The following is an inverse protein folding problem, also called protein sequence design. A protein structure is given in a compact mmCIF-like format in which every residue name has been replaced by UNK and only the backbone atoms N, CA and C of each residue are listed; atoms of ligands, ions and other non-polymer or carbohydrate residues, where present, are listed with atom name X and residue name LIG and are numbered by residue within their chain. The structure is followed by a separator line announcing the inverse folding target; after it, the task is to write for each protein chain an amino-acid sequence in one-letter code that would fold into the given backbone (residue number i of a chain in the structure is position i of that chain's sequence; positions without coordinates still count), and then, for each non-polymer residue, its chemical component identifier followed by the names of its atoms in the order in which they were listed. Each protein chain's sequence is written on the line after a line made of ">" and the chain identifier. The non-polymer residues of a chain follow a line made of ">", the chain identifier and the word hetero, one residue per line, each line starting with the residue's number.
data_IF_714913241761
#
_entry.id   IF_714913241761
#
_cell.length_a   1.000
_cell.length_b   1.000
_cell.length_c   1.000
_cell.angle_alpha   90.00
_cell.angle_beta   90.00
_cell.angle_gamma   90.00
#
_symmetry.space_group_name_H-M   'P 1'
#
loop_
_entity.id
_entity.type
_entity.pdbx_description
1 polymer ?
#
# COMPACT_ATOMS: atom_id res chain seq x y z
N UNK A 1 34.78 -24.74 -25.68
CA UNK A 1 34.41 -23.50 -26.07
C UNK A 1 32.82 -23.47 -26.76
N UNK A 2 32.56 -24.01 -27.00
CA UNK A 2 31.23 -24.46 -27.86
C UNK A 2 30.11 -24.36 -26.74
N UNK A 3 30.28 -24.79 -25.56
CA UNK A 3 29.45 -25.43 -24.78
C UNK A 3 29.07 -23.79 -23.84
N UNK A 4 30.32 -22.85 -23.45
CA UNK A 4 30.41 -22.04 -23.14
C UNK A 4 29.50 -20.59 -23.60
N UNK A 5 29.52 -20.64 -24.93
CA UNK A 5 28.85 -20.00 -25.55
C UNK A 5 27.41 -19.92 -25.21
N UNK A 6 27.11 -21.92 -25.52
CA UNK A 6 25.59 -21.82 -25.36
C UNK A 6 24.95 -21.44 -24.29
N UNK A 7 25.58 -21.67 -23.16
CA UNK A 7 24.86 -21.08 -21.77
C UNK A 7 25.16 -19.59 -21.63
N UNK A 8 26.30 -18.64 -22.24
CA UNK A 8 26.04 -17.23 -22.31
C UNK A 8 24.75 -16.74 -23.36
N UNK A 9 24.48 -17.69 -24.01
CA UNK A 9 23.62 -17.20 -24.92
C UNK A 9 22.21 -17.66 -24.03
N UNK A 10 21.94 -18.65 -23.11
CA UNK A 10 21.28 -19.16 -22.45
C UNK A 10 20.78 -17.89 -21.61
N UNK A 11 22.10 -17.76 -21.20
CA UNK A 11 21.78 -16.99 -19.93
C UNK A 11 21.40 -15.32 -20.39
N UNK A 12 21.67 -14.86 -21.91
CA UNK A 12 21.09 -13.74 -22.21
C UNK A 12 19.68 -13.81 -22.86
N UNK A 13 19.23 -14.58 -23.09
CA UNK A 13 17.80 -15.28 -23.33
C UNK A 13 17.10 -15.30 -22.67
N UNK A 14 17.68 -16.15 -21.35
CA UNK A 14 16.62 -15.43 -20.21
C UNK A 14 16.54 -13.61 -19.75
N UNK A 15 17.53 -13.40 -19.74
CA UNK A 15 17.82 -11.79 -19.22
C UNK A 15 16.53 -11.62 -20.07
N UNK A 16 16.92 -11.58 -21.82
CA UNK A 16 15.76 -10.71 -22.80
C UNK A 16 14.38 -10.99 -22.34
N UNK A 17 13.92 -12.56 -21.89
CA UNK A 17 13.03 -12.95 -21.73
C UNK A 17 12.28 -12.46 -20.20
N UNK A 18 13.46 -11.53 -19.65
CA UNK A 18 12.84 -11.42 -17.93
C UNK A 18 12.49 -9.45 -18.43
N UNK A 19 12.85 -8.69 -19.44
CA UNK A 19 12.20 -7.52 -19.67
C UNK A 19 11.15 -7.64 -21.28
N UNK A 20 10.82 -8.91 -21.82
CA UNK A 20 10.08 -8.14 -22.71
C UNK A 20 9.05 -9.90 -22.67
N UNK A 21 8.50 -10.70 -22.00
CA UNK A 21 7.97 -12.05 -22.17
C UNK A 21 6.63 -11.38 -20.69
N UNK A 22 5.64 -10.86 -20.94
CA UNK A 22 4.29 -11.18 -20.14
C UNK A 22 4.99 -12.35 -19.34
N UNK A 23 5.02 -12.12 -18.00
CA UNK A 23 5.19 -13.38 -17.14
C UNK A 23 3.75 -13.71 -17.11
N UNK A 24 3.72 -14.61 -17.28
CA UNK A 24 2.33 -15.95 -17.94
C UNK A 24 2.73 -16.46 -16.41
N UNK A 25 2.30 -16.23 -15.36
CA UNK A 25 1.98 -17.17 -14.22
C UNK A 25 0.90 -17.62 -14.41
N UNK A 26 0.00 -17.70 -15.73
CA UNK A 26 -1.07 -18.78 -15.53
C UNK A 26 -0.57 -20.43 -15.96
N UNK A 27 0.55 -20.36 -16.43
CA UNK A 27 1.41 -21.85 -16.46
C UNK A 27 1.70 -23.00 -15.23
N UNK A 28 2.26 -21.83 -14.43
CA UNK A 28 2.77 -22.42 -13.22
C UNK A 28 2.18 -22.61 -12.32
N UNK A 29 0.76 -22.10 -12.29
CA UNK A 29 0.33 -22.41 -10.99
C UNK A 29 -0.77 -23.65 -10.85
N UNK A 30 -0.62 -24.26 -9.87
CA UNK A 30 -0.85 -25.39 -9.58
C UNK A 30 -2.61 -25.83 -8.67
N UNK A 31 -3.80 -26.60 -8.79
CA UNK A 31 -4.54 -26.60 -8.00
C UNK A 31 -4.70 -27.91 -7.44
N UNK A 32 -4.14 -28.04 -6.16
CA UNK A 32 -4.08 -29.26 -5.37
C UNK A 32 -5.79 -29.44 -4.50
N UNK A 33 -6.24 -28.39 -4.48
CA UNK A 33 -7.61 -28.63 -3.75
C UNK A 33 -8.82 -28.44 -4.60
N UNK A 34 -9.44 -29.52 -4.38
CA UNK A 34 -10.67 -29.47 -5.35
C UNK A 34 -11.25 -28.37 -5.37
N UNK A 35 -11.67 -27.62 -4.18
CA UNK A 35 -12.29 -26.55 -3.94
C UNK A 35 -11.66 -25.10 -4.07
N UNK A 36 -10.51 -25.59 -4.35
CA UNK A 36 -9.20 -23.99 -4.32
C UNK A 36 -9.56 -23.41 -5.23
N UNK A 37 -10.36 -23.59 -6.90
CA UNK A 37 -10.95 -22.89 -7.79
C UNK A 37 -11.84 -21.82 -7.72
N UNK A 38 -12.90 -22.19 -7.00
CA UNK A 38 -14.05 -22.18 -6.13
C UNK A 38 -13.48 -20.63 -5.23
N UNK A 39 -13.21 -20.95 -3.89
CA UNK A 39 -12.71 -20.17 -2.98
C UNK A 39 -12.06 -19.04 -3.79
N UNK A 40 -10.73 -18.99 -4.66
CA UNK A 40 -9.78 -18.10 -4.99
C UNK A 40 -11.17 -17.20 -5.89
N UNK A 41 -11.82 -17.90 -6.56
CA UNK A 41 -12.85 -16.87 -7.46
C UNK A 41 -13.79 -16.29 -6.51
N UNK A 42 -14.17 -16.32 -5.55
CA UNK A 42 -15.03 -15.77 -4.33
C UNK A 42 -13.92 -14.45 -4.21
N UNK A 43 -12.82 -15.13 -3.15
CA UNK A 43 -12.22 -13.97 -2.85
C UNK A 43 -11.57 -13.07 -4.13
N UNK A 44 -11.14 -13.01 -4.77
CA UNK A 44 -10.93 -12.15 -6.25
C UNK A 44 -12.24 -11.38 -6.16
N UNK A 45 -13.48 -12.17 -6.28
CA UNK A 45 -14.30 -10.92 -6.70
C UNK A 45 -14.95 -10.14 -5.44
N UNK A 46 -14.82 -10.82 -4.12
CA UNK A 46 -15.01 -9.83 -3.07
C UNK A 46 -14.17 -8.95 -3.40
N UNK A 47 -13.12 -8.83 -2.80
CA UNK A 47 -12.20 -7.67 -3.04
C UNK A 47 -12.10 -6.92 -3.85
N UNK A 48 -11.99 -7.20 -5.01
CA UNK A 48 -12.20 -6.60 -6.06
C UNK A 48 -13.72 -5.49 -6.10
N UNK A 49 -14.73 -6.18 -5.37
CA UNK A 49 -15.97 -5.56 -5.27
C UNK A 49 -16.03 -4.74 -3.83
N UNK A 50 -15.10 -4.62 -3.02
CA UNK A 50 -14.70 -3.96 -1.93
C UNK A 50 -13.77 -2.90 -2.17
N UNK A 51 -12.73 -3.23 -2.98
CA UNK A 51 -11.73 -1.72 -3.55
C UNK A 51 -12.78 -0.74 -4.37
N UNK A 52 -13.62 -1.33 -5.42
CA UNK A 52 -14.26 -0.02 -5.67
C UNK A 52 -15.76 0.33 -4.81
N UNK A 53 -16.02 -0.43 -3.76
CA UNK A 53 -17.04 -0.10 -2.49
C UNK A 53 -16.04 1.20 -1.93
N UNK A 54 -15.02 0.60 -1.50
CA UNK A 54 -14.34 1.63 -0.45
C UNK A 54 -14.75 3.14 -0.73
N UNK A 55 -14.44 3.55 -1.70
CA UNK A 55 -14.99 5.16 -1.97
C UNK A 55 -16.22 5.59 -1.54
N UNK A 56 -17.09 4.58 -1.42
CA UNK A 56 -18.32 5.04 -1.25
C UNK A 56 -18.76 4.55 0.20
N UNK A 57 -18.17 3.72 0.80
CA UNK A 57 -18.23 3.91 2.00
C UNK A 57 -17.13 4.56 2.72
N UNK A 58 -16.22 5.02 2.31
CA UNK A 58 -15.83 6.51 2.80
C UNK A 58 -16.33 7.44 2.75
N UNK A 59 -17.75 8.09 1.63
CA UNK A 59 -18.32 8.75 1.33
C UNK A 59 -19.09 8.83 2.11
N UNK A 60 -20.14 7.40 2.67
CA UNK A 60 -21.08 7.56 3.88
C UNK A 60 -20.70 7.83 5.46
N UNK A 61 -19.39 7.12 5.57
CA UNK A 61 -18.64 7.63 6.44
C UNK A 61 -18.57 8.84 7.12
N UNK A 62 -18.04 9.72 6.05
CA UNK A 62 -18.03 11.31 6.31
C UNK A 62 -19.01 11.49 6.18
N UNK A 63 -19.95 11.41 5.25
CA UNK A 63 -21.64 12.17 5.04
C UNK A 63 -22.14 12.04 6.94
N UNK A 64 -22.27 10.90 7.55
CA UNK A 64 -22.18 10.87 8.94
C UNK A 64 -20.91 11.31 9.86
N UNK A 65 -20.02 11.66 9.91
CA UNK A 65 -18.99 12.42 10.61
C UNK A 65 -19.52 14.20 10.35
N UNK A 66 -20.07 14.64 8.96
CA UNK A 66 -20.27 16.02 8.69
C UNK A 66 -20.66 16.38 9.70
N UNK A 67 -21.64 16.20 10.20
CA UNK A 67 -23.01 17.03 11.56
C UNK A 67 -22.83 17.61 12.41
N UNK A 68 -21.26 16.65 12.61
CA UNK A 68 -20.84 16.85 14.55
C UNK A 68 -19.20 17.99 14.33
N UNK A 69 -19.34 18.36 12.60
CA UNK A 69 -18.08 19.41 12.22
C UNK A 69 -18.22 21.00 11.93
N UNK A 70 -17.56 21.58 12.77
CA UNK A 70 -17.51 22.90 12.73
C UNK A 70 -17.80 23.69 10.79
N UNK A 71 -18.62 25.05 11.13
CA UNK A 71 -19.44 24.86 9.51
C UNK A 71 -18.29 25.32 8.41
N UNK A 72 -16.66 25.86 9.51
CA UNK A 72 -15.77 26.05 8.24
C UNK A 72 -14.78 24.90 7.71
N UNK A 73 -15.01 23.75 8.44
CA UNK A 73 -14.59 22.22 8.50
C UNK A 73 -15.24 21.50 7.31
N UNK A 74 -16.81 21.90 7.41
CA UNK A 74 -17.61 21.38 6.73
C UNK A 74 -17.91 21.34 5.02
N UNK A 75 -16.98 22.51 4.89
CA UNK A 75 -16.37 23.03 3.54
C UNK A 75 -15.37 22.53 3.01
N UNK A 76 -14.07 22.26 4.11
CA UNK A 76 -13.35 21.23 3.74
C UNK A 76 -13.37 19.43 3.78
N UNK A 77 -14.75 19.12 3.77
CA UNK A 77 -15.45 17.74 3.66
C UNK A 77 -15.03 16.92 2.76
N UNK A 78 -15.50 17.66 1.59
CA UNK A 78 -15.87 16.96 0.28
C UNK A 78 -14.11 16.72 -0.08
N UNK A 79 -13.41 17.64 -0.40
CA UNK A 79 -11.68 17.50 -0.35
C UNK A 79 -10.94 16.67 0.35
N UNK A 80 -11.63 16.54 1.58
CA UNK A 80 -10.90 15.38 2.33
C UNK A 80 -11.56 13.78 1.76
N UNK A 81 -12.16 13.69 1.71
CA UNK A 81 -13.09 12.55 0.96
C UNK A 81 -12.27 11.85 -0.45
N UNK A 82 -12.32 13.17 -1.15
CA UNK A 82 -10.94 12.80 -2.75
C UNK A 82 -9.73 12.46 -2.03
N UNK A 83 -9.31 13.42 -1.23
CA UNK A 83 -8.03 12.79 -1.00
C UNK A 83 -8.14 11.55 -0.21
N UNK A 84 -9.01 11.13 0.88
CA UNK A 84 -8.88 9.62 0.68
C UNK A 84 -8.66 8.48 -0.43
N UNK A 85 -10.00 9.04 -0.70
CA UNK A 85 -10.28 7.60 -2.66
C UNK A 85 -9.16 8.12 -3.35
N UNK A 86 -8.40 9.01 -3.63
CA UNK A 86 -6.73 9.39 -4.06
C UNK A 86 -5.59 8.26 -3.79
N UNK A 87 -5.62 8.45 -2.11
CA UNK A 87 -4.30 7.88 -1.39
C UNK A 87 -4.57 6.19 -1.38
N UNK A 88 -5.98 6.03 -1.06
CA UNK A 88 -6.18 4.56 -1.35
C UNK A 88 -6.09 4.14 -2.73
N UNK A 89 -6.88 4.40 -3.85
CA UNK A 89 -6.87 3.81 -5.38
C UNK A 89 -4.83 3.82 -5.32
N UNK A 90 -3.81 4.81 -5.04
CA UNK A 90 -3.04 5.28 -5.33
C UNK A 90 -2.00 3.78 -4.57
N UNK A 91 -2.57 3.12 -3.23
CA UNK A 91 -2.16 2.71 -3.06
C UNK A 91 -2.36 1.50 -3.37
N UNK A 92 -3.33 0.94 -4.14
CA UNK A 92 -4.04 0.03 -4.73
C UNK A 92 -3.08 -0.03 -6.09
N UNK A 93 -2.79 0.50 -6.50
CA UNK A 93 -2.13 0.95 -8.17
C UNK A 93 -0.64 0.77 -7.98
N UNK A 94 0.22 1.14 -6.74
CA UNK A 94 1.46 0.89 -6.62
C UNK A 94 1.86 -0.50 -6.22
N UNK A 95 0.68 -1.01 -5.09
CA UNK A 95 0.91 -2.63 -5.14
C UNK A 95 0.74 -3.20 -6.26
N UNK A 96 -0.30 -3.10 -7.39
CA UNK A 96 -0.72 -3.95 -8.38
C UNK A 96 0.81 -3.81 -9.19
N UNK A 97 1.23 -2.70 -9.85
CA UNK A 97 1.98 -2.32 -10.55
C UNK A 97 3.63 -2.44 -9.91
N UNK A 98 4.04 -2.24 -8.89
CA UNK A 98 5.45 -2.69 -8.20
C UNK A 98 5.55 -3.66 -7.33
N UNK A 99 4.51 -3.78 -6.39
CA UNK A 99 4.53 -4.42 -5.23
C UNK A 99 4.93 -6.17 -5.70
N UNK A 100 3.19 -6.52 -6.09
CA UNK A 100 2.91 -7.83 -6.75
C UNK A 100 3.71 -8.43 -7.78
N UNK A 101 4.25 -7.75 -8.97
CA UNK A 101 5.39 -8.62 -9.20
C UNK A 101 6.38 -8.74 -9.11
N UNK A 102 7.51 -7.41 -8.49
CA UNK A 102 8.22 -7.96 -7.34
C UNK A 102 8.75 -9.12 -6.94
N UNK A 103 7.49 -9.17 -6.23
CA UNK A 103 7.53 -9.98 -4.68
C UNK A 103 6.94 -11.65 -5.63
N UNK A 104 6.33 -11.65 -6.52
CA UNK A 104 6.36 -12.97 -6.93
C UNK A 104 7.77 -13.02 -8.15
N UNK A 105 7.70 -12.49 -9.35
CA UNK A 105 8.97 -12.85 -9.49
C UNK A 105 10.47 -13.31 -8.41
N UNK A 106 10.56 -12.40 -7.51
CA UNK A 106 11.45 -13.01 -6.79
C UNK A 106 11.29 -14.25 -5.96
N UNK A 107 10.31 -14.66 -5.48
CA UNK A 107 9.30 -15.90 -4.59
C UNK A 107 9.91 -16.68 -5.64
N UNK A 108 9.31 -16.68 -6.93
CA UNK A 108 9.19 -17.76 -8.02
C UNK A 108 10.75 -17.72 -8.29
N UNK A 109 11.89 -17.09 -8.37
CA UNK A 109 12.97 -17.27 -9.04
C UNK A 109 14.01 -18.00 -7.86
N UNK A 110 13.56 -17.59 -6.42
CA UNK A 110 14.10 -17.85 -5.45
C UNK A 110 14.14 -19.64 -4.99
N UNK A 111 15.37 -20.21 -5.55
CA UNK A 111 15.04 -21.57 -5.08
C UNK A 111 16.35 -22.07 -4.99
N UNK A 112 16.89 -22.01 -3.87
CA UNK A 112 18.37 -22.10 -3.09
C UNK A 112 18.76 -23.77 -3.25
N UNK A 113 17.35 -24.35 -3.00
CA UNK A 113 17.18 -25.97 -2.80
C UNK A 113 17.43 -26.89 -4.02
N UNK A 114 16.49 -26.49 -5.44
CA UNK A 114 16.44 -26.98 -6.40
C UNK A 114 15.26 -27.82 -6.29
N UNK A 115 14.61 -27.73 -5.38
CA UNK A 115 13.13 -28.55 -4.97
C UNK A 115 12.30 -28.37 -6.12
N UNK A 116 12.42 -27.13 -6.57
CA UNK A 116 11.10 -26.75 -7.86
C UNK A 116 9.97 -25.53 -6.92
N UNK A 117 9.81 -24.98 -7.36
CA UNK A 117 8.28 -23.54 -6.74
C UNK A 117 7.41 -24.30 -6.97
N UNK A 118 6.34 -24.73 -6.62
CA UNK A 118 5.12 -25.16 -7.11
C UNK A 118 4.20 -24.13 -6.08
N UNK A 119 3.56 -23.30 -7.17
CA UNK A 119 2.59 -22.60 -6.47
C UNK A 119 1.29 -22.88 -6.53
N UNK A 120 0.41 -22.57 -5.53
CA UNK A 120 -1.05 -22.76 -5.51
C UNK A 120 -2.07 -21.83 -6.03
N UNK A 121 -2.67 -21.87 -6.62
CA UNK A 121 -3.68 -20.94 -7.14
C UNK A 121 -4.38 -19.94 -5.67
N UNK A 122 -4.88 -20.55 -5.00
CA UNK A 122 -5.43 -20.30 -3.87
C UNK A 122 -4.36 -18.90 -3.07
N UNK A 123 -3.31 -19.96 -2.66
CA UNK A 123 -1.96 -18.79 -2.52
C UNK A 123 -1.34 -17.93 -3.16
N UNK A 124 -1.77 -17.71 -4.32
CA UNK A 124 -0.96 -16.76 -5.18
C UNK A 124 -2.26 -15.40 -5.08
N UNK A 125 -3.85 -15.74 -5.01
CA UNK A 125 -4.88 -15.06 -4.84
C UNK A 125 -4.68 -14.49 -3.52
N UNK A 126 -4.35 -14.90 -2.64
CA UNK A 126 -4.26 -14.72 -0.98
C UNK A 126 -3.46 -14.04 -0.83
N UNK A 127 -1.89 -13.49 -1.52
CA UNK A 127 -0.75 -13.03 -1.61
C UNK A 127 -1.77 -11.83 -2.06
N UNK A 128 -2.18 -12.32 -3.43
CA UNK A 128 -1.99 -10.73 -4.43
C UNK A 128 -3.49 -9.97 -3.05
N UNK A 129 -4.15 -10.54 -2.82
CA UNK A 129 -5.67 -9.79 -2.50
C UNK A 129 -4.76 -9.26 -1.44
N UNK A 130 -3.96 -9.82 0.02
CA UNK A 130 -3.14 -9.10 1.29
C UNK A 130 -2.25 -8.12 1.38
N UNK A 131 -1.85 -8.34 -0.56
CA UNK A 131 -0.60 -6.86 -0.81
C UNK A 131 -1.56 -6.02 -0.87
N UNK A 132 -2.62 -5.92 -2.00
CA UNK A 132 -3.57 -5.00 -2.51
C UNK A 132 -4.03 -4.01 -1.19
N UNK A 133 -5.04 -5.36 -0.30
CA UNK A 133 -6.07 -3.89 0.04
C UNK A 133 -4.72 -3.47 1.47
N UNK A 134 -3.86 -4.70 2.53
CA UNK A 134 -2.60 -3.75 2.75
C UNK A 134 -2.38 -2.36 2.84
N UNK A 135 -1.60 -2.54 1.29
CA UNK A 135 -1.38 -1.15 0.64
C UNK A 135 -2.24 -0.14 1.06
N UNK A 136 -3.59 -0.29 -0.29
CA UNK A 136 -4.10 0.86 0.43
C UNK A 136 -4.99 1.59 1.24
N UNK A 137 -4.65 0.56 2.51
CA UNK A 137 -5.11 1.15 4.32
C UNK A 137 -3.87 1.97 4.26
N UNK A 138 -2.58 1.33 3.96
CA UNK A 138 -1.64 1.57 4.61
C UNK A 138 -1.66 3.57 3.42
N UNK A 139 -1.94 3.58 2.39
CA UNK A 139 -1.80 4.83 1.89
C UNK A 139 -2.02 5.67 2.81
N UNK A 140 -3.66 5.44 3.19
CA UNK A 140 -4.25 6.67 3.81
C UNK A 140 -3.63 7.38 5.23
N UNK A 141 -2.51 6.40 5.64
CA UNK A 141 -1.83 7.32 6.82
C UNK A 141 -1.18 8.87 6.69
N UNK A 142 -1.19 9.58 5.55
CA UNK A 142 -1.14 10.97 5.77
C UNK A 142 -2.68 11.33 6.27
N UNK A 143 -3.69 10.89 5.98
CA UNK A 143 -5.04 11.42 6.25
C UNK A 143 -5.33 10.96 7.74
N UNK A 144 -4.94 9.88 7.70
CA UNK A 144 -5.26 9.93 9.42
C UNK A 144 -4.19 10.66 10.41
N UNK A 145 -3.16 11.20 9.95
CA UNK A 145 -2.22 12.14 11.23
C UNK A 145 -3.28 13.14 10.71
N UNK A 146 -3.86 13.84 9.20
CA UNK A 146 -4.25 15.48 9.12
C UNK A 146 -6.01 15.04 10.45
N UNK A 147 -6.21 14.18 10.25
CA UNK A 147 -7.47 13.81 11.31
C UNK A 147 -6.99 13.92 12.46
N UNK A 148 -6.00 13.35 12.81
CA UNK A 148 -5.77 13.34 14.57
C UNK A 148 -4.77 14.38 14.90
N UNK A 149 -4.03 15.59 14.16
CA UNK A 149 -3.91 16.79 14.20
C UNK A 149 -4.99 17.46 14.64
N UNK A 150 -6.26 17.49 13.31
CA UNK A 150 -6.91 18.57 13.47
C UNK A 150 -7.68 18.40 14.87
N UNK A 151 -8.35 17.35 15.13
CA UNK A 151 -8.54 17.29 16.53
C UNK A 151 -7.97 17.15 17.75
N UNK A 152 -6.29 18.18 17.42
CA UNK A 152 -5.25 18.77 18.38
C UNK A 152 -4.48 16.91 19.65
N UNK A 153 -4.92 16.20 19.03
CA UNK A 153 -4.28 14.84 19.35
C UNK A 153 -2.55 14.55 19.05
N UNK A 154 -2.67 14.94 17.75
CA UNK A 154 -1.32 14.65 17.19
C UNK A 154 -0.66 16.24 17.04
N UNK A 155 0.85 16.69 17.52
CA UNK A 155 1.39 17.64 16.88
C UNK A 155 2.90 17.00 16.44
N UNK A 156 2.99 18.58 15.26
CA UNK A 156 4.19 18.12 14.35
C UNK A 156 5.41 17.71 14.86
N UNK A 157 6.00 18.48 16.12
CA UNK A 157 6.73 18.46 17.15
C UNK A 157 6.74 16.62 17.34
N UNK A 158 5.55 16.54 17.91
CA UNK A 158 5.81 14.70 18.20
C UNK A 158 5.93 13.96 16.93
N UNK A 159 5.72 14.26 15.69
CA UNK A 159 5.74 13.33 14.88
C UNK A 159 7.35 13.52 14.15
N UNK A 160 8.23 14.44 14.43
CA UNK A 160 9.36 15.09 14.30
C UNK A 160 10.42 14.34 15.38
N UNK A 161 10.18 14.29 16.71
CA UNK A 161 10.77 13.93 17.67
C UNK A 161 10.55 12.40 17.65
N UNK A 162 10.00 11.78 17.01
CA UNK A 162 9.55 10.09 17.01
C UNK A 162 9.83 9.68 15.70
N UNK A 163 10.68 10.52 14.61
CA UNK A 163 11.08 9.96 13.56
C UNK A 163 12.15 8.33 13.12
N UNK A 164 12.71 8.04 14.13
CA UNK A 164 13.56 7.28 14.34
C UNK A 164 12.77 5.93 14.73
N UNK A 165 11.42 6.42 15.69
CA UNK A 165 10.89 5.03 16.00
C UNK A 165 9.77 4.55 14.75
N UNK A 166 9.42 5.67 14.24
CA UNK A 166 8.52 5.89 12.75
C UNK A 166 9.36 5.12 12.35
N UNK A 167 10.59 5.10 12.11
CA UNK A 167 10.93 4.48 11.06
C UNK A 167 11.51 2.72 10.83
N UNK A 168 11.67 2.46 12.25
CA UNK A 168 11.35 1.00 12.46
C UNK A 168 9.82 0.60 12.77
N UNK A 169 8.99 0.88 13.07
CA UNK A 169 7.11 0.62 12.37
C UNK A 169 6.83 0.78 11.29
N UNK A 170 7.92 1.51 10.36
CA UNK A 170 7.38 1.28 9.39
C UNK A 170 7.99 0.04 8.51
N UNK A 171 9.32 -0.12 8.57
CA UNK A 171 9.87 -1.62 8.69
C UNK A 171 9.16 -2.73 8.73
N UNK A 172 8.42 -2.23 10.10
CA UNK A 172 7.91 -3.75 10.90
C UNK A 172 6.32 -3.84 10.01
N UNK A 173 5.60 -2.79 9.54
CA UNK A 173 4.76 -3.24 8.93
C UNK A 173 4.69 -3.13 7.29
N UNK A 174 6.09 -3.25 6.79
CA UNK A 174 5.74 -3.08 5.14
C UNK A 174 6.63 -5.16 5.55
N UNK A 175 7.15 -5.32 6.36
CA UNK A 175 8.03 -7.01 6.52
C UNK A 175 6.14 -7.95 7.18
N UNK A 176 4.98 -7.19 7.89
CA UNK A 176 3.84 -7.88 7.67
C UNK A 176 3.00 -7.60 6.39
N UNK A 177 3.43 -7.31 6.02
CA UNK A 177 2.19 -6.75 4.63
C UNK A 177 3.13 -7.87 2.95
N UNK A 178 4.57 -7.79 3.39
CA UNK A 178 5.40 -8.36 2.04
C UNK A 178 5.36 -10.10 2.75
N UNK A 179 5.15 -10.65 1.43
CA UNK A 179 5.49 -12.15 1.84
C UNK A 179 6.94 -12.63 2.23
N UNK A 180 7.39 -12.76 3.44
CA UNK A 180 8.55 -13.03 4.16
C UNK A 180 10.27 -12.66 2.92
N UNK A 181 9.87 -11.72 2.20
CA UNK A 181 10.99 -11.47 1.47
C UNK A 181 11.30 -10.05 1.90
N UNK A 182 12.80 -10.42 1.76
CA UNK A 182 13.68 -9.03 2.19
C UNK A 182 13.73 -8.06 0.83
N UNK A 183 13.62 -8.10 -0.06
CA UNK A 183 13.29 -7.59 -1.15
C UNK A 183 12.43 -6.48 -1.15
N UNK A 184 11.09 -7.34 -1.57
CA UNK A 184 9.57 -6.65 -1.31
C UNK A 184 10.05 -5.94 -0.34
N UNK A 185 10.00 -6.15 0.96
CA UNK A 185 10.40 -5.29 1.90
C UNK A 185 10.76 -4.44 2.21
N UNK A 186 12.11 -4.00 1.58
CA UNK A 186 12.93 -2.80 1.69
C UNK A 186 12.17 -2.17 0.39
N UNK A 187 11.82 -2.49 -0.79
CA UNK A 187 10.87 -1.74 -1.74
C UNK A 187 9.52 -1.46 -1.37
N UNK A 188 8.38 -1.72 -0.47
CA UNK A 188 7.53 -1.49 0.07
C UNK A 188 7.77 -0.41 1.50
N UNK A 189 9.18 -0.84 1.74
CA UNK A 189 9.52 0.57 3.12
C UNK A 189 9.54 1.89 2.54
N UNK A 190 10.06 1.86 1.28
CA UNK A 190 10.24 3.43 0.48
C UNK A 190 9.49 4.36 0.51
N UNK A 191 8.25 3.77 -0.42
CA UNK A 191 7.09 4.74 -0.29
C UNK A 191 6.43 4.79 1.10
N UNK A 192 6.22 3.78 2.24
CA UNK A 192 5.63 4.00 3.09
C UNK A 192 6.54 5.14 3.93
N UNK A 193 7.56 5.17 4.29
CA UNK A 193 9.03 6.18 4.57
C UNK A 193 8.26 7.47 4.06
N UNK A 194 7.93 7.77 2.84
CA UNK A 194 7.98 8.65 1.76
C UNK A 194 6.28 9.52 2.37
N UNK A 195 5.43 8.24 2.74
CA UNK A 195 4.33 9.11 3.47
C UNK A 195 4.07 9.36 4.88
N UNK A 196 5.03 9.08 5.30
CA UNK A 196 5.52 9.51 6.51
C UNK A 196 5.54 10.67 6.59
N UNK A 197 7.00 11.01 6.16
CA UNK A 197 7.17 11.98 5.54
C UNK A 197 6.28 13.49 5.11
N UNK A 198 5.39 12.83 4.55
CA UNK A 198 4.57 13.87 4.15
C UNK A 198 3.39 14.07 4.93
N UNK A 199 2.82 12.82 5.67
CA UNK A 199 2.06 12.86 7.18
C UNK A 199 2.94 14.03 7.45
N UNK A 200 3.62 14.14 8.13
CA UNK A 200 4.26 15.26 9.00
C UNK A 200 4.03 16.54 8.22
N UNK A 201 4.51 16.74 7.04
CA UNK A 201 4.41 17.98 6.27
C UNK A 201 2.69 18.24 6.06
N UNK A 202 2.08 17.60 6.33
CA UNK A 202 0.30 17.61 6.34
C UNK A 202 -0.22 18.14 7.95
N UNK A 203 0.75 17.22 8.68
CA UNK A 203 0.63 18.20 10.71
C UNK A 203 0.84 19.35 10.22
N UNK A 204 2.24 19.48 9.81
CA UNK A 204 2.72 20.98 10.52
C UNK A 204 1.95 22.12 9.51
N UNK A 205 1.10 21.92 8.23
CA UNK A 205 0.22 22.83 7.72
C UNK A 205 -0.84 22.78 8.71
N UNK A 206 -1.69 21.91 9.11
CA UNK A 206 -3.19 21.95 9.89
C UNK A 206 -2.69 22.18 11.09
N UNK A 207 -1.93 22.43 12.27
CA UNK A 207 -1.06 23.07 13.38
C UNK A 207 -0.95 24.54 13.38
N UNK A 208 -0.30 24.65 11.68
CA UNK A 208 -0.19 26.26 11.65
C UNK A 208 -1.43 27.23 11.13
N UNK A 209 -2.27 26.50 10.65
CA UNK A 209 -3.54 27.12 10.60
C UNK A 209 -4.22 27.25 11.96
N UNK A 210 -4.41 26.26 12.42
CA UNK A 210 -4.81 26.54 13.77
C UNK A 210 -4.43 27.68 14.78
N UNK A 211 -3.04 27.68 14.72
CA UNK A 211 -2.43 28.37 15.46
C UNK A 211 -2.82 29.95 14.90
N UNK A 212 -2.86 30.43 13.72
CA UNK A 212 -3.55 31.69 13.02
C UNK A 212 -4.31 32.01 13.34
N UNK A 213 -5.66 31.55 13.72
CA UNK A 213 -6.95 31.36 13.63
C UNK A 213 -6.93 31.39 15.21
N UNK A 214 -6.46 31.39 16.03
CA UNK A 214 -6.58 31.33 17.49
C UNK A 214 -5.83 32.47 17.59
N UNK A 215 -4.65 33.31 17.18
CA UNK A 215 -4.39 34.66 16.87
C UNK A 215 -5.19 35.48 16.69
N UNK A 216 -5.94 35.29 15.29
CA UNK A 216 -7.13 36.32 14.89
C UNK A 216 -8.18 36.43 15.50
N UNK A 217 -8.60 35.48 16.39
CA UNK A 217 -9.48 35.28 17.69
C UNK A 217 -9.24 35.84 18.57
N UNK A 218 -8.09 36.24 19.37
CA UNK A 218 -7.86 37.28 20.43
C UNK A 218 -6.95 38.77 19.87
N UNK A 219 -6.86 38.86 18.80
CA UNK A 219 -6.70 40.30 18.03
C UNK A 219 -8.47 40.93 17.75
N UNK A 220 -9.37 40.55 17.64
CA UNK A 220 -10.32 40.50 17.01
C UNK A 220 -10.94 40.94 18.22
N UNK A 221 -11.05 40.89 19.76
CA UNK A 221 -11.88 41.30 21.10
C UNK A 221 -10.80 41.91 21.69
#
# INVERSE_FOLDING_TARGET
>A
TRKESSAASDVYKRQGKLYTSEFDISKDLTNLDPSGQITSQIMAILVCGLIVAIPYIIWEIWRFVKPGLNENERKSATSTVFAITLFFLSGILFSYYMLLPLSTQFLFSYDPFNVGNTWTLPKYISLFVQTLLSMGVIFLLPVFVYFFTSIGLLTPTFLKTYRKHAFVVVLVIAAAITPNDILSMIVASIPLWFLYELSVVVANNVYTKQLRKQEKSLTKN
#
